data_IF_632052869189
#
_entry.id   IF_632052869189
#
_cell.length_a   1.000
_cell.length_b   1.000
_cell.length_c   1.000
_cell.angle_alpha   90.00
_cell.angle_beta   90.00
_cell.angle_gamma   90.00
#
_symmetry.space_group_name_H-M   'P 1'
#
loop_
_entity.id
_entity.type
_entity.pdbx_description
1 polymer ?
#
# COMPACT_ATOMS: atom_id res chain seq x y z
N UNK A 1 -14.20 -19.70 21.24
CA UNK A 1 -13.13 -19.43 21.61
C UNK A 1 -11.88 -19.87 20.64
N UNK A 2 -12.45 -20.01 19.30
CA UNK A 2 -11.07 -19.93 17.99
C UNK A 2 -10.29 -18.60 18.05
N UNK A 3 -9.13 -18.90 18.66
CA UNK A 3 -8.25 -17.39 17.98
C UNK A 3 -7.37 -17.79 16.78
N UNK A 4 -8.70 -17.06 15.79
CA UNK A 4 -7.60 -17.41 14.55
C UNK A 4 -6.48 -16.27 14.68
N UNK A 5 -5.40 -16.48 15.39
CA UNK A 5 -4.33 -16.48 14.92
C UNK A 5 -3.66 -17.14 13.60
N UNK A 6 -4.01 -16.17 12.35
CA UNK A 6 -3.47 -16.71 11.13
C UNK A 6 -2.34 -16.99 11.37
N UNK A 7 -1.52 -18.06 11.79
CA UNK A 7 -0.40 -18.64 11.59
C UNK A 7 -0.42 -18.61 10.36
N UNK A 8 1.03 -17.94 9.66
CA UNK A 8 1.33 -18.17 8.28
C UNK A 8 2.08 -18.72 8.12
N UNK A 9 1.62 -20.19 7.54
CA UNK A 9 2.00 -20.85 6.28
C UNK A 9 1.90 -20.71 5.31
N UNK A 10 2.82 -20.76 4.18
CA UNK A 10 3.11 -20.12 3.19
C UNK A 10 2.46 -20.84 1.98
N UNK A 11 0.93 -20.39 2.54
CA UNK A 11 -0.70 -20.50 1.80
C UNK A 11 -0.85 -18.95 1.24
N UNK A 12 -0.92 -19.04 -0.63
CA UNK A 12 -1.11 -17.90 -1.23
C UNK A 12 -2.62 -18.14 -1.01
N UNK A 13 -3.64 -17.51 -0.52
CA UNK A 13 -5.14 -16.90 -0.03
C UNK A 13 -5.69 -16.05 -1.12
N UNK A 14 -6.21 -16.23 -1.80
CA UNK A 14 -7.43 -15.28 -2.70
C UNK A 14 -8.90 -15.11 -2.23
N UNK A 15 -9.20 -13.81 -2.47
CA UNK A 15 -10.50 -13.49 -1.91
C UNK A 15 -10.96 -12.92 -3.25
N UNK A 16 -12.56 -13.28 -3.51
CA UNK A 16 -12.86 -12.89 -4.44
C UNK A 16 -14.25 -11.86 -4.43
N UNK A 17 -14.44 -11.07 -4.62
CA UNK A 17 -15.89 -10.41 -4.80
C UNK A 17 -16.52 -10.19 -5.61
N UNK A 18 -18.00 -10.12 -6.00
CA UNK A 18 -18.68 -9.54 -7.66
C UNK A 18 -19.93 -9.00 -6.57
N UNK A 19 -20.76 -8.23 -7.23
CA UNK A 19 -21.86 -7.61 -7.44
C UNK A 19 -21.75 -6.54 -8.49
N UNK A 20 -22.80 -5.58 -7.73
CA UNK A 20 -23.08 -4.48 -8.32
C UNK A 20 -22.84 -2.95 -7.45
N UNK A 21 -23.14 -2.15 -8.45
CA UNK A 21 -22.87 -0.39 -7.93
C UNK A 21 -24.27 0.42 -8.09
N UNK A 22 -25.06 0.50 -7.37
CA UNK A 22 -26.21 1.36 -7.81
C UNK A 22 -26.33 2.70 -7.48
N UNK A 23 -26.91 3.43 -7.75
CA UNK A 23 -27.23 5.16 -7.67
C UNK A 23 -28.65 5.22 -7.46
N UNK A 24 -28.44 6.50 -6.77
CA UNK A 24 -29.71 7.07 -6.46
C UNK A 24 -29.52 8.73 -5.99
N UNK A 25 -29.18 8.90 -7.21
CA UNK A 25 -29.17 10.72 -7.84
C UNK A 25 -30.42 11.53 -7.97
N UNK A 26 -31.68 11.34 -6.98
CA UNK A 26 -32.48 12.51 -7.60
C UNK A 26 -33.73 11.41 -8.70
N UNK A 27 -34.43 11.56 -8.91
CA UNK A 27 -35.89 10.63 -9.83
C UNK A 27 -35.29 10.53 -10.81
N UNK A 28 -34.55 11.71 -11.84
CA UNK A 28 -34.27 11.60 -12.86
C UNK A 28 -32.58 10.92 -13.54
N UNK A 29 -31.66 10.15 -12.43
CA UNK A 29 -31.06 10.05 -12.78
C UNK A 29 -30.47 8.06 -12.00
N UNK A 30 -31.52 7.71 -12.80
CA UNK A 30 -31.37 6.33 -12.44
C UNK A 30 -30.66 5.56 -13.97
N UNK A 31 -29.23 4.92 -13.49
CA UNK A 31 -28.77 4.59 -14.49
C UNK A 31 -29.03 2.79 -14.27
N UNK A 32 -28.61 2.07 -15.48
CA UNK A 32 -28.67 0.37 -15.22
C UNK A 32 -27.28 0.44 -13.90
N UNK A 33 -27.55 -0.69 -12.91
CA UNK A 33 -26.31 -1.07 -11.86
C UNK A 33 -25.29 -1.49 -12.45
N UNK A 34 -23.88 -0.52 -12.62
CA UNK A 34 -22.55 -1.26 -12.50
C UNK A 34 -21.97 -2.10 -12.12
N UNK A 35 -21.20 -3.30 -13.04
CA UNK A 35 -20.77 -4.16 -12.25
C UNK A 35 -19.54 -3.90 -11.35
N UNK A 36 -19.25 -4.70 -10.05
CA UNK A 36 -18.23 -4.43 -9.70
C UNK A 36 -17.76 -5.40 -9.06
N UNK A 37 -16.40 -5.35 -9.16
CA UNK A 37 -15.41 -6.40 -8.40
C UNK A 37 -14.52 -6.38 -7.46
N UNK A 38 -13.87 -6.96 -6.34
CA UNK A 38 -12.32 -6.94 -5.53
C UNK A 38 -11.79 -8.35 -5.72
N UNK A 39 -10.73 -8.53 -6.09
CA UNK A 39 -9.94 -9.68 -6.01
C UNK A 39 -9.01 -9.15 -4.68
N UNK A 40 -8.30 -9.94 -4.52
CA UNK A 40 -7.55 -9.96 -3.38
C UNK A 40 -6.79 -11.13 -3.45
N UNK A 41 -5.14 -10.76 -3.45
CA UNK A 41 -4.17 -11.98 -3.74
C UNK A 41 -3.50 -11.46 -2.39
N UNK A 42 -3.09 -12.83 -1.10
CA UNK A 42 -2.66 -12.80 -0.33
C UNK A 42 -1.66 -13.49 0.11
N UNK A 43 -0.47 -13.43 0.75
CA UNK A 43 1.17 -14.43 0.22
C UNK A 43 2.00 -13.90 -0.07
N UNK A 44 2.46 -14.60 -1.02
CA UNK A 44 4.05 -14.56 -1.72
C UNK A 44 3.93 -13.64 -2.50
N UNK A 45 2.72 -13.45 -3.23
CA UNK A 45 1.53 -12.21 -4.21
C UNK A 45 1.31 -11.57 -3.49
N UNK A 46 1.62 -10.36 -2.89
CA UNK A 46 0.41 -9.12 -2.19
C UNK A 46 -0.02 -8.30 -3.22
N UNK A 47 -0.74 -8.46 -4.19
CA UNK A 47 -1.76 -7.76 -5.10
C UNK A 47 -3.32 -7.55 -4.60
N UNK A 48 -3.67 -6.60 -4.86
CA UNK A 48 -5.41 -6.43 -4.58
C UNK A 48 -5.51 -5.37 -5.90
N UNK A 49 -7.31 -6.32 -6.49
CA UNK A 49 -7.65 -5.17 -7.58
C UNK A 49 -8.83 -5.37 -7.55
N UNK A 50 -9.34 -3.91 -7.87
CA UNK A 50 -11.31 -3.70 -7.62
C UNK A 50 -11.29 -2.93 -8.59
N UNK A 51 -12.68 -2.69 -8.53
CA UNK A 51 -13.21 -1.74 -9.64
C UNK A 51 -14.43 -1.76 -10.34
N UNK A 52 -14.98 -1.11 -11.62
CA UNK A 52 -16.13 -1.29 -12.24
C UNK A 52 -15.65 -1.47 -13.16
N UNK A 53 -16.94 -3.01 -13.82
CA UNK A 53 -16.96 -2.89 -15.20
C UNK A 53 -18.34 -2.59 -15.94
N UNK A 54 -18.12 -2.54 -17.29
CA UNK A 54 -19.02 -1.99 -18.19
C UNK A 54 -19.50 -0.24 -18.09
N UNK A 55 -18.62 0.55 -17.65
CA UNK A 55 -19.24 2.17 -17.63
C UNK A 55 -19.49 2.65 -19.10
N UNK A 56 -19.79 3.37 -18.96
CA UNK A 56 -19.74 4.02 -20.86
C UNK A 56 -19.49 5.67 -20.78
N UNK A 57 -18.31 6.02 -21.38
CA UNK A 57 -17.74 7.64 -21.06
C UNK A 57 -18.26 9.18 -21.17
N UNK A 58 -19.94 8.45 -21.97
CA UNK A 58 -20.64 9.28 -22.11
C UNK A 58 -21.68 9.16 -21.00
N UNK A 59 -21.57 8.63 -20.09
CA UNK A 59 -22.83 7.96 -19.13
C UNK A 59 -21.82 9.21 -17.38
N UNK A 60 -22.76 10.36 -17.22
CA UNK A 60 -22.42 11.20 -16.16
C UNK A 60 -22.30 10.79 -15.07
N UNK A 61 -23.09 9.31 -14.71
CA UNK A 61 -22.93 8.99 -13.62
C UNK A 61 -21.50 7.59 -13.89
N UNK A 62 -21.33 6.95 -14.61
CA UNK A 62 -20.38 6.63 -14.58
C UNK A 62 -18.58 7.79 -14.36
N UNK A 63 -18.88 8.43 -15.45
CA UNK A 63 -17.57 9.89 -15.02
C UNK A 63 -17.56 10.43 -13.99
N UNK A 64 -18.88 10.33 -13.05
CA UNK A 64 -18.75 10.94 -11.88
C UNK A 64 -18.24 9.64 -10.64
N UNK A 65 -18.75 8.34 -10.78
CA UNK A 65 -18.23 7.08 -10.16
C UNK A 65 -16.85 6.67 -10.66
N UNK A 66 -15.95 7.51 -11.35
CA UNK A 66 -14.69 7.31 -11.49
C UNK A 66 -13.80 8.06 -9.95
N UNK A 67 -14.62 8.81 -9.67
CA UNK A 67 -13.74 9.46 -8.07
C UNK A 67 -13.69 8.67 -7.04
N UNK A 68 -14.21 7.74 -6.95
CA UNK A 68 -14.70 7.05 -6.31
C UNK A 68 -13.17 6.01 -5.62
N UNK A 69 -12.33 6.40 -6.38
CA UNK A 69 -11.14 5.26 -6.43
C UNK A 69 -10.49 5.21 -4.52
N UNK A 70 -11.12 6.04 -3.67
CA UNK A 70 -10.61 6.04 -2.25
C UNK A 70 -11.64 4.84 -1.80
N UNK A 71 -12.13 4.06 -1.88
CA UNK A 71 -13.80 2.98 -1.79
C UNK A 71 -12.55 2.19 -2.43
N UNK A 72 -12.00 1.97 -3.56
CA UNK A 72 -11.61 0.72 -3.83
C UNK A 72 -9.72 0.74 -3.24
N UNK A 73 -8.88 1.66 -2.88
CA UNK A 73 -8.12 1.96 -1.98
C UNK A 73 -8.11 0.88 -0.41
N UNK A 74 -9.12 1.47 -0.07
CA UNK A 74 -10.04 0.69 1.32
C UNK A 74 -10.70 -0.57 1.46
N UNK A 75 -10.93 -1.08 0.22
CA UNK A 75 -11.60 -2.42 0.28
C UNK A 75 -10.04 -3.01 -0.23
N UNK A 76 -9.61 -2.69 -1.30
CA UNK A 76 -7.92 -3.67 -1.61
C UNK A 76 -7.13 -3.85 -0.38
N UNK A 77 -7.17 -2.96 0.72
CA UNK A 77 -6.51 -3.01 2.14
C UNK A 77 -7.32 -3.67 2.73
N UNK A 78 -8.22 -3.95 2.88
CA UNK A 78 -8.85 -5.21 3.97
C UNK A 78 -8.27 -6.37 4.15
N UNK A 79 -7.52 -6.88 3.76
CA UNK A 79 -6.90 -8.12 4.22
C UNK A 79 -4.91 -7.58 4.48
N UNK A 80 -5.04 -6.81 4.17
CA UNK A 80 -3.38 -5.81 3.89
C UNK A 80 -2.59 -6.67 5.27
N UNK A 81 -1.67 -6.39 5.42
CA UNK A 81 -0.46 -7.70 6.08
C UNK A 81 0.80 -6.27 6.60
N UNK A 82 0.95 -6.34 7.90
CA UNK A 82 1.72 -5.96 8.49
C UNK A 82 3.01 -5.81 7.70
N UNK A 83 3.85 -4.96 8.08
CA UNK A 83 5.41 -4.84 7.63
C UNK A 83 6.08 -5.61 7.92
N UNK A 84 7.11 -6.50 7.75
CA UNK A 84 8.01 -7.56 8.26
C UNK A 84 8.91 -6.85 8.99
N UNK A 85 9.61 -5.78 8.35
CA UNK A 85 11.04 -5.28 8.79
C UNK A 85 10.51 -4.19 9.56
N UNK A 86 9.70 -4.02 10.56
CA UNK A 86 9.67 -2.86 11.28
C UNK A 86 10.30 -3.56 13.38
N UNK A 87 10.89 -3.08 13.74
CA UNK A 87 11.61 -3.82 14.65
C UNK A 87 10.71 -4.04 15.85
N UNK A 88 9.52 -3.09 15.67
CA UNK A 88 8.42 -2.85 17.05
C UNK A 88 7.29 -4.12 16.66
N UNK A 89 7.33 -4.90 17.52
CA UNK A 89 6.39 -6.00 17.85
C UNK A 89 4.77 -5.38 18.29
N UNK A 90 4.22 -4.13 17.71
CA UNK A 90 3.20 -3.56 17.77
C UNK A 90 1.74 -4.48 17.09
N UNK A 91 0.87 -4.85 17.34
CA UNK A 91 -0.06 -5.10 16.91
C UNK A 91 -1.01 -4.72 15.88
N UNK A 92 -1.24 -5.15 14.48
CA UNK A 92 -1.88 -4.16 13.52
C UNK A 92 -2.85 -5.35 13.48
N UNK A 93 -3.96 -4.29 13.31
CA UNK A 93 -5.49 -5.09 13.02
C UNK A 93 -6.12 -5.00 11.77
N UNK A 94 -6.18 -5.78 10.64
CA UNK A 94 -6.82 -4.99 9.00
C UNK A 94 -8.58 -5.24 9.34
N UNK A 95 -8.92 -4.67 8.21
CA UNK A 95 -10.54 -4.47 8.31
C UNK A 95 -10.87 -5.69 8.78
N UNK A 96 -10.33 -6.81 7.77
CA UNK A 96 -10.79 -8.15 7.66
C UNK A 96 -10.92 -8.75 9.25
N UNK A 97 -9.99 -8.27 10.16
CA UNK A 97 -9.70 -9.33 11.64
C UNK A 97 -10.85 -8.31 12.31
N UNK A 98 -11.18 -6.90 11.64
CA UNK A 98 -11.53 -5.82 12.87
C UNK A 98 -13.34 -6.40 12.29
N UNK A 99 -13.55 -6.69 11.02
CA UNK A 99 -15.01 -7.17 10.80
C UNK A 99 -15.17 -8.10 11.21
N UNK A 100 -14.50 -9.31 12.13
CA UNK A 100 -14.69 -10.37 12.47
C UNK A 100 -14.50 -11.55 11.27
N UNK A 101 -13.97 -11.16 10.40
CA UNK A 101 -13.26 -12.31 8.90
C UNK A 101 -14.61 -12.37 8.71
N UNK A 102 -15.23 -11.49 8.53
CA UNK A 102 -16.88 -10.43 7.27
C UNK A 102 -17.79 -12.03 7.67
N UNK A 103 -18.01 -12.99 8.95
CA UNK A 103 -18.83 -13.59 9.19
C UNK A 103 -20.05 -13.32 9.12
N UNK A 104 -20.17 -12.09 9.07
CA UNK A 104 -21.67 -11.08 9.19
C UNK A 104 -21.53 -10.29 8.20
N UNK A 105 -21.86 -9.25 7.39
CA UNK A 105 -22.05 -8.21 6.39
C UNK A 105 -21.37 -7.03 7.08
N UNK A 106 -20.12 -7.07 6.64
CA UNK A 106 -19.47 -5.88 7.12
C UNK A 106 -19.74 -4.76 6.39
N UNK A 107 -20.12 -3.71 6.94
CA UNK A 107 -20.40 -2.51 6.48
C UNK A 107 -20.05 -1.23 6.41
N UNK A 108 -19.36 -0.65 5.49
CA UNK A 108 -18.79 0.66 5.76
C UNK A 108 -19.55 1.75 4.84
N UNK A 109 -19.45 2.78 5.37
CA UNK A 109 -20.12 4.22 5.05
C UNK A 109 -18.99 5.27 4.73
N UNK A 110 -18.98 5.27 3.29
CA UNK A 110 -18.02 6.70 2.79
C UNK A 110 -18.91 7.57 2.81
N UNK A 111 -17.98 8.91 3.49
CA UNK A 111 -19.04 10.08 3.00
C UNK A 111 -17.98 10.97 1.72
N UNK A 112 -18.76 11.59 0.89
CA UNK A 112 -17.80 11.99 -0.25
C UNK A 112 -18.50 13.79 -0.41
N UNK A 113 -17.78 14.58 -0.25
CA UNK A 113 -17.66 16.34 -0.45
C UNK A 113 -16.86 16.64 -1.59
N UNK A 114 -17.37 16.54 -3.18
CA UNK A 114 -16.61 16.37 -4.16
C UNK A 114 -16.21 18.43 -4.75
N UNK A 115 -15.62 18.63 -4.95
CA UNK A 115 -15.69 20.16 -5.34
C UNK A 115 -16.51 19.86 -6.79
N UNK A 116 -17.21 21.13 -7.11
CA UNK A 116 -18.38 21.60 -8.14
C UNK A 116 -19.36 20.13 -8.07
N UNK A 117 -19.18 18.96 -7.91
CA UNK A 117 -19.94 17.86 -8.20
C UNK A 117 -21.43 17.93 -6.80
N UNK A 118 -20.81 18.57 -5.81
CA UNK A 118 -21.74 18.01 -4.27
C UNK A 118 -21.38 16.87 -3.56
N UNK A 119 -22.19 16.66 -2.19
CA UNK A 119 -21.97 15.48 -1.30
C UNK A 119 -22.74 14.36 -1.60
N UNK A 120 -21.98 13.72 -1.52
CA UNK A 120 -23.35 11.81 -1.27
C UNK A 120 -22.41 10.60 -0.68
N UNK A 121 -23.28 9.67 -0.36
CA UNK A 121 -22.36 9.21 0.10
C UNK A 121 -22.61 7.50 -0.25
N UNK A 122 -21.57 6.76 0.09
CA UNK A 122 -21.37 5.08 -0.52
C UNK A 122 -21.68 4.61 0.57
N UNK A 123 -22.54 3.45 0.45
CA UNK A 123 -22.70 2.43 1.29
C UNK A 123 -22.04 1.38 0.98
N UNK A 124 -20.87 0.80 1.21
CA UNK A 124 -20.65 -0.40 0.71
C UNK A 124 -20.81 -1.85 1.81
N UNK A 125 -21.32 -3.12 1.14
CA UNK A 125 -21.80 -4.19 2.12
C UNK A 125 -21.08 -5.73 1.48
N UNK A 126 -19.78 -5.94 2.42
CA UNK A 126 -19.45 -7.10 1.98
C UNK A 126 -19.93 -8.17 2.57
N UNK A 127 -20.09 -9.48 2.18
CA UNK A 127 -20.68 -10.50 2.57
C UNK A 127 -19.52 -11.78 2.10
N UNK A 128 -19.31 -12.68 2.87
CA UNK A 128 -18.35 -13.62 2.87
C UNK A 128 -19.39 -14.88 2.63
N UNK A 129 -19.26 -15.43 1.69
CA UNK A 129 -20.35 -16.76 1.06
C UNK A 129 -19.72 -18.12 1.55
N UNK A 130 -18.63 -18.58 0.70
CA UNK A 130 -17.63 -19.22 0.48
C UNK A 130 -16.21 -19.31 1.17
N UNK A 131 -15.80 -19.98 2.44
CA UNK A 131 -14.47 -19.96 2.52
C UNK A 131 -14.09 -21.78 2.49
N UNK A 132 -13.48 -21.33 1.69
CA UNK A 132 -12.64 -22.74 1.36
C UNK A 132 -11.72 -23.16 2.41
N UNK A 133 -10.95 -23.96 2.96
CA UNK A 133 -10.13 -23.94 4.09
C UNK A 133 -8.50 -24.14 3.37
N UNK A 134 -8.57 -23.84 2.46
CA UNK A 134 -6.93 -24.34 1.20
C UNK A 134 -6.40 -22.81 1.11
N UNK A 135 -6.85 -21.87 0.50
CA UNK A 135 -6.38 -20.97 -0.52
C UNK A 135 -7.52 -20.00 -1.31
N UNK A 136 -8.97 -20.08 -1.12
CA UNK A 136 -9.90 -19.42 -1.62
C UNK A 136 -10.92 -19.30 -1.12
N UNK A 137 -11.72 -17.63 -1.09
CA UNK A 137 -12.80 -17.32 -0.19
C UNK A 137 -13.60 -16.48 -1.53
N UNK A 138 -14.83 -16.52 -1.73
CA UNK A 138 -15.55 -15.83 -1.99
C UNK A 138 -16.61 -15.34 -1.38
N UNK A 139 -16.82 -14.24 -1.76
CA UNK A 139 -18.27 -13.02 -1.47
C UNK A 139 -19.16 -12.53 -2.47
N UNK A 140 -19.84 -11.83 -1.87
CA UNK A 140 -20.33 -10.26 -2.52
C UNK A 140 -20.32 -9.69 -2.31
N UNK A 141 -20.40 -8.37 -2.28
CA UNK A 141 -20.15 -6.65 -2.51
C UNK A 141 -20.88 -6.02 -2.88
N UNK A 142 -21.49 -5.09 -2.55
CA UNK A 142 -22.85 -3.95 -2.85
C UNK A 142 -22.16 -2.67 -2.62
N UNK A 143 -22.35 -1.89 -3.60
CA UNK A 143 -22.47 -0.74 -2.89
C UNK A 143 -23.72 -0.31 -3.75
N UNK A 144 -23.73 1.04 -2.32
CA UNK A 144 -25.42 1.99 -3.39
C UNK A 144 -24.55 3.30 -2.89
N UNK A 145 -24.44 4.41 -4.12
CA UNK A 145 -24.11 5.77 -3.83
C UNK A 145 -25.53 6.52 -3.76
N UNK A 146 -25.97 7.04 -2.75
CA UNK A 146 -26.77 8.25 -3.15
C UNK A 146 -26.71 9.28 -2.63
N UNK A 147 -27.30 10.41 -2.54
CA UNK A 147 -27.72 11.52 -1.80
C UNK A 147 -28.89 12.47 -2.12
N UNK A 148 -29.52 12.98 -0.78
CA UNK A 148 -30.25 13.42 -0.57
C UNK A 148 -30.40 14.88 -1.51
N UNK A 149 -29.45 15.59 -1.72
CA UNK A 149 -29.16 16.75 -2.41
C UNK A 149 -29.35 16.45 -3.79
N UNK A 150 -29.11 17.43 -4.48
CA UNK A 150 -29.44 17.32 -6.03
C UNK A 150 -27.55 17.68 -6.32
N UNK A 151 -26.75 16.89 -7.25
CA UNK A 151 -25.67 16.65 -7.63
C UNK A 151 -25.40 17.39 -9.03
N UNK A 152 -24.08 17.64 -9.27
CA UNK A 152 -23.57 18.12 -10.71
C UNK A 152 -22.79 16.94 -11.41
N UNK A 153 -23.68 16.27 -11.99
CA UNK A 153 -22.45 15.11 -12.63
C UNK A 153 -21.56 15.61 -13.34
N UNK A 154 -20.45 15.03 -13.58
CA UNK A 154 -19.60 15.38 -14.23
C UNK A 154 -19.59 14.85 -16.38
N UNK A 155 -19.12 15.16 -16.83
CA UNK A 155 -19.05 15.25 -18.02
C UNK A 155 -17.92 15.16 -18.74
N UNK A 156 -16.95 14.84 -17.78
CA UNK A 156 -15.62 14.99 -18.29
C UNK A 156 -14.97 13.42 -17.14
N UNK A 157 -13.97 13.35 -17.58
CA UNK A 157 -13.28 11.73 -16.86
C UNK A 157 -12.29 12.59 -16.37
N UNK A 158 -12.05 11.91 -15.12
CA UNK A 158 -10.61 12.52 -13.89
C UNK A 158 -9.76 11.04 -13.26
N UNK A 159 -8.66 11.67 -13.51
CA UNK A 159 -7.85 10.37 -12.84
C UNK A 159 -7.26 10.66 -11.52
N UNK A 160 -6.68 10.25 -10.13
CA UNK A 160 -6.29 10.51 -9.45
C UNK A 160 -4.66 10.86 -9.76
N UNK A 161 -4.13 11.83 -8.83
CA UNK A 161 -3.43 12.18 -8.69
C UNK A 161 -2.41 11.83 -7.78
N UNK A 162 -1.69 10.40 -8.52
CA UNK A 162 -0.89 10.00 -6.89
C UNK A 162 0.10 10.50 -6.33
N UNK A 163 0.74 11.79 -6.18
CA UNK A 163 1.52 12.05 -6.34
C UNK A 163 1.16 13.89 -5.17
N UNK A 164 -0.19 14.08 -4.77
CA UNK A 164 -0.85 15.21 -4.78
C UNK A 164 -1.89 15.14 -3.79
N UNK A 165 -1.46 14.52 -2.74
CA UNK A 165 -2.40 14.58 -1.48
C UNK A 165 -2.31 15.74 -0.95
N UNK A 166 -3.07 16.59 -0.33
CA UNK A 166 -3.34 18.04 0.02
C UNK A 166 -1.42 18.06 0.98
N UNK A 167 -1.44 17.18 1.54
CA UNK A 167 0.30 16.80 2.86
C UNK A 167 0.98 15.93 1.47
N UNK A 168 1.82 16.32 1.07
CA UNK A 168 2.82 15.60 -0.63
C UNK A 168 3.73 15.32 0.83
N UNK A 169 3.86 15.56 1.86
CA UNK A 169 4.79 15.09 2.97
C UNK A 169 4.45 14.18 3.87
N UNK A 170 3.06 13.10 3.12
CA UNK A 170 3.22 11.86 3.93
C UNK A 170 3.09 10.70 2.81
N UNK A 171 3.63 9.77 3.60
CA UNK A 171 4.33 8.57 2.50
C UNK A 171 2.96 7.46 3.17
N UNK A 172 1.80 7.60 3.81
CA UNK A 172 0.24 6.55 3.64
C UNK A 172 -0.59 7.56 2.87
N UNK A 173 -1.33 6.52 2.23
CA UNK A 173 -2.51 6.78 1.56
C UNK A 173 -3.92 7.35 2.76
N UNK A 174 -3.89 6.57 3.69
CA UNK A 174 -5.05 6.16 4.81
C UNK A 174 -4.64 6.21 6.34
N UNK A 175 -5.07 6.44 7.13
CA UNK A 175 -5.52 6.19 8.27
C UNK A 175 -6.51 6.20 8.85
N UNK A 176 -6.85 4.89 9.87
CA UNK A 176 -8.03 4.89 10.53
C UNK A 176 -7.56 4.48 11.74
N UNK A 177 -8.15 4.42 12.72
CA UNK A 177 -8.80 4.84 14.37
C UNK A 177 -9.91 3.32 14.69
N UNK A 178 -9.86 3.36 15.91
CA UNK A 178 -11.35 2.80 16.41
C UNK A 178 -11.54 3.55 17.33
N UNK A 179 -12.72 4.08 17.43
CA UNK A 179 -13.52 5.11 18.62
C UNK A 179 -14.13 4.83 19.66
N UNK A 180 -14.22 5.35 20.32
CA UNK A 180 -15.01 4.77 22.10
C UNK A 180 -16.37 3.91 21.52
N UNK A 181 -16.91 3.94 20.39
CA UNK A 181 -18.18 3.48 20.00
C UNK A 181 -17.55 2.27 19.76
N UNK A 182 -16.82 1.82 19.27
CA UNK A 182 -16.29 0.40 18.26
C UNK A 182 -16.68 0.81 17.02
N UNK A 183 -16.32 1.45 16.29
CA UNK A 183 -16.44 2.00 15.25
C UNK A 183 -14.85 2.16 14.74
N UNK A 184 -14.59 1.64 13.07
CA UNK A 184 -13.35 1.96 12.65
C UNK A 184 -13.73 3.05 11.89
N UNK A 185 -12.97 4.38 12.50
CA UNK A 185 -13.08 5.49 11.68
C UNK A 185 -11.68 6.19 11.13
N UNK A 186 -11.99 6.33 9.36
CA UNK A 186 -11.41 6.90 8.49
C UNK A 186 -11.72 8.47 8.78
N UNK A 187 -10.54 9.32 9.83
CA UNK A 187 -10.72 10.73 9.88
C UNK A 187 -10.80 11.50 8.01
N UNK A 188 -11.05 12.47 7.90
CA UNK A 188 -11.35 13.04 6.31
C UNK A 188 -10.16 13.54 5.53
N UNK A 189 -10.34 13.26 4.40
CA UNK A 189 -8.90 13.09 3.92
C UNK A 189 -9.24 13.42 2.52
N UNK A 190 -8.51 14.28 1.84
CA UNK A 190 -8.64 14.83 0.07
C UNK A 190 -7.23 14.56 -0.62
N UNK A 191 -8.09 14.31 -1.69
CA UNK A 191 -7.16 13.09 -2.93
C UNK A 191 -7.90 14.14 -4.24
N UNK A 192 -6.57 14.47 -4.71
CA UNK A 192 -6.56 15.40 -5.58
C UNK A 192 -6.61 14.26 -7.39
N UNK A 193 -7.70 15.02 -8.14
CA UNK A 193 -7.85 14.29 -9.70
C UNK A 193 -7.36 15.54 -10.33
N UNK A 194 -7.46 15.28 -11.54
CA UNK A 194 -6.98 16.08 -12.93
C UNK A 194 -7.60 14.93 -13.86
N UNK A 195 -7.67 16.54 -14.76
CA UNK A 195 -8.92 16.14 -16.41
C UNK A 195 -7.70 14.91 -16.76
N UNK A 196 -8.39 14.03 -17.24
CA UNK A 196 -7.73 12.64 -18.09
C UNK A 196 -8.07 13.65 -19.97
N UNK A 197 -6.85 14.32 -20.49
CA UNK A 197 -6.65 14.77 -21.57
C UNK A 197 -6.28 13.46 -22.76
N UNK A 198 -7.02 12.98 -23.68
CA UNK A 198 -7.30 11.96 -24.41
C UNK A 198 -6.50 12.29 -25.48
N UNK A 199 -6.41 13.76 -25.50
CA UNK A 199 -5.44 14.30 -27.10
C UNK A 199 -4.37 14.70 -26.57
N UNK A 200 -3.26 14.62 -27.19
CA UNK A 200 -1.93 14.80 -27.05
C UNK A 200 -1.70 16.57 -28.21
N UNK A 201 -2.71 17.23 -28.56
CA UNK A 201 -2.43 18.64 -29.22
C UNK A 201 -2.48 19.88 -28.54
N UNK A 202 -3.40 20.31 -27.21
CA UNK A 202 -3.95 20.99 -26.59
C UNK A 202 -2.69 21.05 -25.30
N UNK A 203 -2.15 22.33 -25.46
CA UNK A 203 -0.64 22.76 -24.36
C UNK A 203 -2.00 23.74 -23.66
N UNK A 204 -3.07 23.12 -22.86
CA UNK A 204 -3.31 23.68 -21.73
C UNK A 204 -2.52 24.24 -20.43
N UNK A 205 -2.24 25.54 -19.97
CA UNK A 205 -1.09 25.46 -19.14
C UNK A 205 -1.05 24.86 -18.09
N UNK A 206 -2.39 24.37 -17.58
CA UNK A 206 -2.12 23.29 -15.98
C UNK A 206 -3.93 22.76 -16.00
N UNK A 207 -3.60 21.42 -15.88
CA UNK A 207 -4.61 20.16 -15.80
C UNK A 207 -5.70 20.97 -14.88
N UNK A 208 -7.14 20.93 -15.03
CA UNK A 208 -8.18 21.27 -14.43
C UNK A 208 -8.22 20.16 -13.09
N UNK A 209 -7.98 21.07 -11.77
CA UNK A 209 -7.62 20.28 -10.82
C UNK A 209 -9.21 19.60 -9.99
N UNK A 210 -9.49 19.07 -9.41
CA UNK A 210 -10.96 18.65 -8.09
C UNK A 210 -10.56 18.00 -7.38
N UNK A 211 -10.64 18.80 -5.96
CA UNK A 211 -10.45 18.21 -4.71
C UNK A 211 -11.62 17.21 -4.07
N UNK A 212 -11.27 15.76 -4.17
CA UNK A 212 -12.25 14.89 -3.43
C UNK A 212 -12.24 15.28 -1.99
N UNK A 213 -12.78 15.19 -1.24
CA UNK A 213 -12.84 15.30 0.27
C UNK A 213 -13.45 13.94 0.76
N UNK A 214 -13.01 13.07 1.23
CA UNK A 214 -13.85 11.57 1.93
C UNK A 214 -13.51 11.64 3.43
N UNK A 215 -14.34 10.65 4.13
CA UNK A 215 -14.29 10.10 5.23
C UNK A 215 -14.91 8.54 5.20
N UNK A 216 -14.94 8.09 6.04
CA UNK A 216 -15.65 6.97 6.24
C UNK A 216 -15.61 6.24 7.59
N UNK A 217 -16.89 5.39 7.79
CA UNK A 217 -17.03 4.74 9.16
C UNK A 217 -17.44 3.12 8.55
N UNK A 218 -16.94 2.48 9.41
CA UNK A 218 -17.55 0.88 9.46
C UNK A 218 -17.71 0.39 10.69
N UNK A 219 -18.83 -0.22 10.75
CA UNK A 219 -19.52 -0.63 12.14
C UNK A 219 -19.75 -2.13 11.95
N UNK A 220 -19.56 -3.23 12.48
CA UNK A 220 -19.05 -4.68 12.85
C UNK A 220 -19.52 -4.96 14.44
N UNK A 221 -20.01 -5.94 14.58
CA UNK A 221 -20.63 -6.82 15.29
C UNK A 221 -18.69 -7.27 16.46
N UNK A 222 -18.17 -7.12 15.72
CA UNK A 222 -16.58 -7.75 16.29
C UNK A 222 -16.44 -7.81 17.45
N UNK A 223 -16.41 -8.81 17.81
CA UNK A 223 -15.90 -8.67 19.75
C UNK A 223 -15.10 -8.14 20.18
N UNK A 224 -13.83 -8.09 19.02
CA UNK A 224 -12.66 -6.91 18.93
C UNK A 224 -13.43 -5.64 19.07
N UNK A 225 -14.19 -5.43 18.29
CA UNK A 225 -14.79 -3.95 18.56
C UNK A 225 -15.46 -3.46 19.55
N UNK A 226 -16.03 -4.59 20.68
CA UNK A 226 -16.65 -4.13 22.04
C UNK A 226 -15.33 -3.63 23.31
N UNK A 227 -16.49 -2.55 23.86
CA UNK A 227 -15.71 -1.75 25.23
C UNK A 227 -14.92 -3.10 25.88
N UNK A 228 -14.94 -3.73 26.25
CA UNK A 228 -14.08 -4.78 26.99
C UNK A 228 -12.90 -5.07 25.99
N UNK A 229 -12.73 -4.72 24.84
CA UNK A 229 -11.34 -5.32 23.84
C UNK A 229 -10.22 -4.92 24.38
N UNK A 230 -9.43 -5.49 24.23
CA UNK A 230 -7.88 -5.08 23.98
C UNK A 230 -6.96 -4.06 23.32
N UNK A 231 -8.17 -3.68 22.52
CA UNK A 231 -7.77 -3.27 20.95
C UNK A 231 -7.60 -2.04 21.60
N UNK A 232 -6.64 -0.97 21.37
CA UNK A 232 -6.06 0.35 22.06
C UNK A 232 -7.20 1.00 21.03
N UNK A 233 -7.92 1.72 22.09
CA UNK A 233 -8.84 3.43 21.19
C UNK A 233 -7.86 4.49 21.12
N UNK A 234 -9.06 4.93 19.79
CA UNK A 234 -7.97 6.69 19.18
C UNK A 234 -6.69 6.07 19.14
N UNK A 235 -5.80 5.11 19.19
CA UNK A 235 -4.55 5.18 18.19
C UNK A 235 -5.10 4.55 16.76
N UNK A 236 -4.22 5.51 15.78
CA UNK A 236 -4.30 5.56 14.43
C UNK A 236 -3.42 4.43 13.91
N UNK A 237 -4.00 3.26 12.94
CA UNK A 237 -3.34 2.49 12.11
C UNK A 237 -3.07 3.13 10.26
N UNK A 238 -2.41 2.83 9.91
CA UNK A 238 -1.75 3.27 8.89
C UNK A 238 -1.99 2.80 7.53
N UNK A 239 -2.32 2.65 6.39
CA UNK A 239 -2.31 2.61 4.85
C UNK A 239 -1.63 3.08 4.05
N UNK A 240 -0.55 1.95 3.53
CA UNK A 240 0.65 2.75 2.90
C UNK A 240 0.02 1.91 1.76
N UNK A 241 0.30 2.55 0.42
CA UNK A 241 0.11 1.84 -1.12
C UNK A 241 1.41 2.24 -1.42
N UNK A 242 1.77 0.93 -2.11
CA UNK A 242 3.39 0.75 -2.31
C UNK A 242 3.20 1.52 -4.09
N UNK A 243 4.26 2.00 -4.49
CA UNK A 243 4.64 2.68 -5.91
C UNK A 243 4.27 1.84 -6.84
N UNK A 244 3.79 0.55 -6.90
CA UNK A 244 2.86 0.16 -8.37
C UNK A 244 1.31 -0.05 -7.94
N UNK A 245 0.94 0.77 -6.94
CA UNK A 245 -0.43 0.88 -6.96
C UNK A 245 -0.68 2.17 -7.41
N UNK A 246 -1.80 1.88 -8.34
CA UNK A 246 -2.61 2.39 -9.55
C UNK A 246 -4.32 2.45 -10.29
N UNK A 247 -5.10 3.08 -10.22
CA UNK A 247 -6.02 3.19 -10.75
C UNK A 247 -5.89 3.92 -12.42
N UNK A 248 -6.38 2.94 -13.11
CA UNK A 248 -6.49 3.26 -14.74
C UNK A 248 -7.89 3.36 -15.22
N UNK A 249 -8.17 3.33 -16.38
CA UNK A 249 -9.71 2.96 -17.16
C UNK A 249 -9.51 2.34 -18.42
N UNK A 250 -9.89 1.20 -18.84
CA UNK A 250 -9.63 0.36 -19.93
C UNK A 250 -10.67 0.23 -20.75
N UNK A 251 -11.07 0.71 -21.84
CA UNK A 251 -11.97 0.85 -22.70
C UNK A 251 -11.85 0.43 -24.12
N UNK A 252 -11.30 -0.65 -24.26
CA UNK A 252 -11.22 -1.17 -25.15
C UNK A 252 -11.69 -2.52 -25.33
N UNK A 253 -12.78 -2.76 -24.98
CA UNK A 253 -13.80 -3.52 -25.04
C UNK A 253 -14.49 -3.75 -26.61
N UNK A 254 -14.94 -4.45 -27.01
CA UNK A 254 -15.77 -4.39 -28.48
C UNK A 254 -17.15 -3.66 -28.48
N UNK A 255 -17.85 -3.56 -27.24
CA UNK A 255 -18.80 -3.58 -27.07
C UNK A 255 -18.72 -1.63 -26.44
N UNK A 256 -17.71 -1.18 -26.51
CA UNK A 256 -17.63 0.16 -26.47
C UNK A 256 -17.82 0.69 -24.70
N UNK A 257 -17.32 -0.50 -23.87
CA UNK A 257 -17.59 -0.32 -22.58
C UNK A 257 -16.07 -0.32 -22.00
N UNK A 258 -16.56 0.50 -20.98
CA UNK A 258 -14.64 0.78 -20.27
C UNK A 258 -14.47 0.23 -18.66
N UNK A 259 -13.80 -0.37 -18.39
CA UNK A 259 -13.46 -0.66 -17.09
C UNK A 259 -12.72 0.09 -16.07
N UNK A 260 -12.93 0.55 -15.18
CA UNK A 260 -12.27 1.07 -14.43
C UNK A 260 -11.82 0.09 -13.01
N UNK A 261 -10.26 0.04 -13.09
CA UNK A 261 -9.73 -1.06 -12.44
C UNK A 261 -8.37 -0.36 -11.55
N UNK A 262 -8.49 -0.27 -10.25
CA UNK A 262 -7.51 0.57 -9.02
C UNK A 262 -6.90 -1.16 -8.38
N UNK A 263 -5.26 -1.05 -9.25
CA UNK A 263 -4.72 -2.03 -8.43
C UNK A 263 -3.72 -1.42 -7.15
N UNK A 264 -3.61 -2.30 -6.09
CA UNK A 264 -2.76 -1.82 -5.03
C UNK A 264 -1.94 -3.06 -4.19
N UNK A 265 -1.23 -2.64 -3.88
CA UNK A 265 -0.22 -3.65 -2.77
C UNK A 265 -0.22 -3.16 -1.50
N UNK A 266 -1.23 -3.42 -0.36
CA UNK A 266 -1.35 -2.50 0.64
C UNK A 266 -0.71 -3.01 1.85
N UNK A 267 0.38 -2.02 2.34
CA UNK A 267 0.77 -2.23 3.64
C UNK A 267 0.60 -1.58 4.79
N UNK A 268 0.24 -2.44 5.88
CA UNK A 268 -0.47 -1.74 7.23
C UNK A 268 0.70 -1.36 8.28
N UNK A 269 0.14 -0.36 9.05
CA UNK A 269 1.45 0.21 9.66
C UNK A 269 0.63 0.17 11.09
N UNK A 270 1.62 0.09 12.21
CA UNK A 270 0.89 0.75 13.87
C UNK A 270 1.70 1.79 14.32
N UNK A 271 2.04 2.35 13.28
CA UNK A 271 3.14 3.70 13.35
C UNK A 271 2.90 4.65 12.01
N UNK A 272 2.85 5.77 12.27
CA UNK A 272 2.95 6.79 11.12
C UNK A 272 4.31 6.24 9.84
N UNK A 273 4.19 5.90 8.76
CA UNK A 273 5.25 5.25 8.08
C UNK A 273 6.55 6.72 7.89
N UNK A 274 7.32 6.40 7.83
CA UNK A 274 8.90 7.13 7.61
C UNK A 274 8.86 6.24 5.75
N UNK A 275 9.57 7.04 4.68
CA UNK A 275 10.00 6.92 3.29
C UNK A 275 10.18 5.25 3.18
N UNK A 276 11.23 5.35 4.53
CA UNK A 276 12.12 3.92 4.03
C UNK A 276 11.37 2.84 4.78
N UNK A 277 10.31 2.90 5.81
CA UNK A 277 9.51 1.76 5.91
C UNK A 277 9.06 1.12 5.43
N UNK A 278 9.65 -0.21 4.95
CA UNK A 278 9.17 -1.49 4.31
C UNK A 278 9.41 -1.00 2.85
N UNK A 279 10.38 -0.29 2.91
CA UNK A 279 10.54 -0.09 1.37
C UNK A 279 12.51 -1.28 1.86
N UNK A 280 12.46 -2.34 0.13
CA UNK A 280 13.49 -3.06 -0.14
C UNK A 280 13.94 -2.15 -1.09
N UNK A 281 15.50 -1.97 -1.28
CA UNK A 281 16.18 -1.94 -2.24
C UNK A 281 16.64 -3.03 -3.25
N UNK A 282 16.57 -2.98 -4.56
CA UNK A 282 16.71 -4.50 -5.38
C UNK A 282 17.76 -4.55 -5.32
N UNK A 283 19.03 -3.47 -5.31
CA UNK A 283 20.89 -4.08 -5.25
C UNK A 283 21.50 -4.46 -3.76
N UNK A 284 22.39 -5.59 -4.18
CA UNK A 284 22.86 -6.06 -2.89
C UNK A 284 23.43 -5.03 -2.62
N UNK A 285 23.30 -4.15 -0.98
CA UNK A 285 24.41 -3.62 -0.54
C UNK A 285 23.67 -2.34 -0.64
N UNK A 286 22.55 -1.97 -1.14
CA UNK A 286 22.15 -0.74 -1.52
C UNK A 286 21.03 -0.28 0.34
N UNK A 287 21.08 0.63 0.49
CA UNK A 287 20.02 1.26 1.57
C UNK A 287 19.22 2.22 1.34
N UNK A 288 18.00 1.99 1.90
CA UNK A 288 17.02 3.11 1.78
C UNK A 288 17.42 4.43 2.87
N UNK A 289 17.54 5.48 2.05
CA UNK A 289 17.33 6.82 2.45
C UNK A 289 16.54 7.26 2.37
N UNK A 290 15.99 8.14 2.87
CA UNK A 290 14.40 9.40 2.88
C UNK A 290 15.14 10.34 2.20
N UNK A 291 14.11 11.14 1.13
CA UNK A 291 14.23 12.18 0.65
C UNK A 291 12.98 13.01 0.85
N UNK A 292 12.92 14.07 1.70
CA UNK A 292 11.37 14.23 1.90
C UNK A 292 10.24 13.12 2.20
N UNK A 293 9.19 12.87 1.69
CA UNK A 293 8.18 11.94 1.26
C UNK A 293 8.98 10.65 0.87
N UNK A 294 9.65 10.91 -0.05
CA UNK A 294 10.02 10.08 -1.18
C UNK A 294 11.48 9.55 -0.60
N UNK A 295 11.90 8.42 -1.09
CA UNK A 295 13.02 7.55 -0.90
C UNK A 295 14.10 7.75 -1.82
N UNK A 296 14.83 7.30 -1.61
CA UNK A 296 16.03 6.12 -2.38
C UNK A 296 17.06 5.86 -1.99
N UNK A 297 17.19 4.67 -2.81
CA UNK A 297 18.13 3.38 -2.92
C UNK A 297 19.49 3.91 -3.16
N UNK A 298 20.47 4.03 -2.38
CA UNK A 298 21.66 4.35 -2.46
C UNK A 298 22.94 3.57 -1.88
N UNK A 299 23.70 2.91 -2.07
CA UNK A 299 24.86 2.10 -1.87
C UNK A 299 25.53 2.74 -0.20
N UNK A 300 25.30 1.49 0.30
CA UNK A 300 25.50 1.77 1.61
C UNK A 300 26.94 1.97 2.00
N UNK A 301 26.91 3.17 3.35
CA UNK A 301 28.81 3.58 3.38
C UNK A 301 29.78 3.06 3.30
N UNK A 302 30.46 3.41 2.95
CA UNK A 302 31.58 2.77 2.34
C UNK A 302 31.66 2.06 0.80
N UNK A 303 30.41 1.94 0.06
CA UNK A 303 30.18 0.88 -0.30
C UNK A 303 29.93 2.24 -1.95
N UNK A 304 30.49 1.79 -3.18
CA UNK A 304 30.67 2.52 -4.34
C UNK A 304 29.44 1.61 -5.62
N UNK A 305 28.81 2.19 -6.20
CA UNK A 305 27.59 1.17 -7.29
C UNK A 305 28.74 0.57 -8.31
N UNK A 306 29.04 -0.60 -8.75
CA UNK A 306 29.81 -1.29 -9.60
C UNK A 306 29.20 -1.21 -10.92
N UNK A 307 29.86 -1.19 -12.05
CA UNK A 307 29.33 -1.40 -13.16
C UNK A 307 28.33 -2.73 -13.47
N UNK A 308 28.34 -3.74 -12.57
CA UNK A 308 27.47 -5.07 -12.87
C UNK A 308 26.46 -4.62 -11.89
N UNK A 309 26.20 -3.54 -11.50
CA UNK A 309 24.46 -3.35 -10.32
C UNK A 309 24.86 -3.56 -9.41
N UNK A 310 25.84 -3.76 -8.76
CA UNK A 310 26.17 -4.33 -7.13
C UNK A 310 26.87 -3.16 -6.39
N UNK A 311 26.28 -3.31 -4.87
CA UNK A 311 27.39 -1.97 -4.35
C UNK A 311 28.42 -2.92 -3.62
N UNK A 312 29.73 -2.30 -3.90
CA UNK A 312 30.83 -2.93 -3.31
C UNK A 312 32.18 -1.84 -3.44
N UNK A 313 32.76 -2.44 -1.93
CA UNK A 313 34.17 -1.46 -2.02
C UNK A 313 34.96 -1.34 -2.70
N UNK A 314 34.88 -0.36 -3.44
CA UNK A 314 35.87 0.20 -4.33
C UNK A 314 37.25 0.40 -4.43
N UNK A 315 37.52 0.49 -3.19
CA UNK A 315 38.88 0.84 -2.89
C UNK A 315 39.07 -0.08 -1.61
N UNK A 316 39.48 -0.94 -1.56
CA UNK A 316 40.50 -1.85 -0.42
C UNK A 316 41.59 -0.94 -0.20
N UNK A 317 42.03 0.05 -0.24
CA UNK A 317 42.99 1.12 -0.01
C UNK A 317 42.56 1.96 0.93
N UNK A 318 43.07 1.15 2.34
CA UNK A 318 42.96 2.16 3.60
C UNK A 318 41.67 2.59 4.12
N UNK A 319 40.62 1.84 4.78
CA UNK A 319 39.54 2.54 4.77
C UNK A 319 39.41 3.50 6.67
N UNK A 320 39.36 4.50 6.31
CA UNK A 320 39.69 5.63 7.48
C UNK A 320 38.32 4.91 8.46
N UNK A 321 38.83 4.72 9.70
CA UNK A 321 38.11 4.16 10.72
C UNK A 321 38.48 4.90 12.05
N UNK A 322 37.56 6.01 12.35
CA UNK A 322 37.93 6.76 13.48
C UNK A 322 39.38 7.60 13.10
N UNK A 323 40.08 6.85 14.42
CA UNK A 323 41.39 7.42 14.09
C UNK A 323 42.73 6.59 13.64
N UNK A 324 41.72 5.08 12.78
CA UNK A 324 42.96 4.63 12.19
C UNK A 324 42.70 3.94 10.74
N UNK A 325 43.51 4.11 9.78
CA UNK A 325 42.92 2.99 8.25
C UNK A 325 43.19 1.69 8.62
N UNK A 326 42.47 1.17 8.42
CA UNK A 326 42.32 -0.15 8.24
C UNK A 326 42.91 -1.17 7.03
N UNK A 327 43.43 -2.29 7.18
CA UNK A 327 44.13 -2.79 5.73
C UNK A 327 43.67 -3.03 5.00
N UNK A 328 43.82 -3.34 3.79
CA UNK A 328 43.62 -3.26 2.98
C UNK A 328 42.63 -4.24 2.40
N UNK A 329 43.08 -5.27 3.32
CA UNK A 329 41.93 -6.82 3.59
C UNK A 329 41.48 -6.77 4.17
N UNK A 330 40.63 -5.38 4.89
CA UNK A 330 39.92 -5.41 5.95
C UNK A 330 39.14 -4.73 6.23
N UNK A 331 37.74 -4.19 6.77
CA UNK A 331 36.63 -2.91 6.73
C UNK A 331 36.01 -2.72 7.87
N UNK A 332 35.95 -1.69 8.37
CA UNK A 332 35.32 -0.74 9.67
C UNK A 332 34.31 -1.64 9.90
N UNK A 333 34.14 -1.90 11.15
CA UNK A 333 33.00 -2.11 11.65
C UNK A 333 32.18 -1.24 12.92
N UNK A 334 33.01 -0.46 13.55
CA UNK A 334 33.12 0.78 14.08
C UNK A 334 33.77 1.93 14.39
N UNK A 335 33.37 2.84 13.89
CA UNK A 335 34.23 4.22 13.07
C UNK A 335 34.47 5.18 14.75
N UNK A 336 33.45 4.53 15.70
CA UNK A 336 33.84 5.05 17.10
C UNK A 336 34.80 4.69 18.07
N UNK A 337 34.97 3.15 17.69
CA UNK A 337 36.14 2.87 18.48
C UNK A 337 37.17 2.43 17.60
N UNK A 338 37.21 3.06 16.17
CA UNK A 338 38.08 2.52 15.47
C UNK A 338 38.59 1.31 15.06
N UNK A 339 37.51 -0.07 14.88
CA UNK A 339 37.78 -1.12 15.16
C UNK A 339 37.47 -2.17 13.41
N UNK A 340 38.62 -2.56 13.28
CA UNK A 340 38.85 -3.33 11.95
C UNK A 340 38.99 -4.44 11.85
N UNK A 341 38.18 -5.68 10.91
CA UNK A 341 37.81 -6.47 11.22
C UNK A 341 38.70 -7.47 9.46
N UNK A 342 39.40 -7.74 9.68
CA UNK A 342 39.60 -8.60 8.08
C UNK A 342 38.63 -9.29 7.38
N UNK A 343 38.55 -8.90 5.76
CA UNK A 343 37.52 -9.55 5.05
C UNK A 343 37.70 -11.14 5.39
N UNK A 344 36.47 -12.07 5.33
CA UNK A 344 36.72 -13.27 4.79
C UNK A 344 37.79 -14.17 4.17
N UNK A 345 38.23 -14.97 4.88
CA UNK A 345 39.70 -16.00 4.04
C UNK A 345 40.99 -15.24 4.74
N UNK A 346 40.77 -13.86 5.59
CA UNK A 346 42.31 -13.13 5.69
C UNK A 346 41.86 -13.61 7.54
N UNK A 347 43.43 -13.13 8.19
CA UNK A 347 43.19 -13.59 9.48
C UNK A 347 44.13 -12.57 9.46
N UNK A 348 44.14 -11.37 10.71
CA UNK A 348 44.96 -10.40 11.55
C UNK A 348 44.14 -9.10 12.18
N UNK A 349 45.49 -8.21 12.48
CA UNK A 349 44.57 -7.39 13.72
C UNK A 349 43.72 -6.83 12.47
N UNK A 350 43.34 -6.44 11.51
CA UNK A 350 42.47 -5.83 10.49
C UNK A 350 43.13 -4.19 10.44
N UNK A 351 44.32 -3.50 10.89
CA UNK A 351 45.09 -2.37 11.00
C UNK A 351 46.17 -2.42 9.86
N UNK A 352 46.80 -2.91 10.60
CA UNK A 352 48.17 -3.23 9.97
C UNK A 352 48.60 -4.68 9.07
N UNK A 353 47.55 -5.68 9.17
CA UNK A 353 48.14 -6.70 8.55
C UNK A 353 46.51 -7.55 8.72
N UNK A 354 46.32 -7.90 7.06
CA UNK A 354 45.25 -9.37 6.94
C UNK A 354 45.86 -10.21 5.76
N UNK A 355 46.76 -11.21 6.38
CA UNK A 355 47.10 -12.21 5.61
C UNK A 355 45.93 -13.38 5.41
N UNK A 356 46.24 -14.03 4.13
CA UNK A 356 45.23 -15.00 3.26
C UNK A 356 45.52 -16.23 4.03
N UNK A 357 44.62 -16.60 4.79
CA UNK A 357 44.84 -17.60 5.55
C UNK A 357 44.97 -18.82 4.73
N UNK A 358 45.62 -19.12 3.51
CA UNK A 358 46.27 -20.82 2.97
C UNK A 358 47.38 -20.87 4.35
N UNK A 359 46.21 -22.13 4.71
CA UNK A 359 47.30 -23.25 5.62
C UNK A 359 48.28 -24.03 4.32
N UNK A 360 49.12 -24.44 3.80
CA UNK A 360 49.88 -25.29 3.23
C UNK A 360 50.55 -25.81 4.33
N UNK A 361 49.53 -27.27 4.23
CA UNK A 361 49.97 -29.10 4.20
C UNK A 361 49.94 -30.01 2.87
N UNK A 362 51.12 -29.93 2.87
CA UNK A 362 51.73 -31.05 1.81
C UNK A 362 51.33 -30.54 0.40
N UNK A 363 51.29 -29.18 0.01
CA UNK A 363 51.68 -28.22 -1.44
C UNK A 363 50.26 -28.61 -1.75
N UNK A 364 49.21 -28.68 -1.25
CA UNK A 364 47.61 -28.71 -1.89
C UNK A 364 46.96 -27.60 -1.15
N UNK A 365 46.08 -26.62 -1.71
CA UNK A 365 45.37 -25.57 -0.73
C UNK A 365 44.06 -25.91 -0.44
N UNK A 366 43.79 -26.36 1.09
CA UNK A 366 42.29 -26.39 1.38
C UNK A 366 42.13 -25.09 1.68
N UNK A 367 40.91 -24.59 0.81
CA UNK A 367 39.74 -23.77 1.57
C UNK A 367 39.01 -23.80 2.97
N UNK A 368 39.19 -23.15 3.65
CA UNK A 368 38.64 -22.96 4.78
C UNK A 368 36.89 -21.95 4.55
#
# INVERSE_FOLDING_TARGET
YVSFALYISVNDHKFSFSGSLTTRFGIENTSSPLLIYLDIQHGSLRRSSSGIRGGRTNDRIYSTMRLITPVFHILNSMVSSPCENIPKRERVYNLFTLGNGLQRPFKVLFQFDIERVGKFTIQAVLQLHDFTTGAYASGVIQLEAFSTESLNLLDQSYIEAYSASDKPDKTYYANYKIDDHGRVVFPEQTVKFIVEHRDSNEISNFPEEINVRWSAVAESESCLLKQVSSIPRDKSYYIRLKDRGYCSEDCSSPDGTCNLFCVDEPLLLATEPSPCDCVTCDRHGEVCRPEGASYRCECGQGLKLMPDNTCQVTNYLGVQCGSVNCHTHARCIDPNQAFCQCLPGYRGDGVSHCESGKIYFNNNVIYS
#
